data_IF_632589923419
#
_entry.id   IF_632589923419
#
_cell.length_a   1.000
_cell.length_b   1.000
_cell.length_c   1.000
_cell.angle_alpha   90.00
_cell.angle_beta   90.00
_cell.angle_gamma   90.00
#
_symmetry.space_group_name_H-M   'P 1'
#
loop_
_entity.id
_entity.type
_entity.pdbx_description
1 polymer ?
#
# COMPACT_ATOMS: atom_id res chain seq x y z
N UNK A 1 16.88 42.41 23.66
CA UNK A 1 17.06 41.72 23.13
C UNK A 1 15.87 41.44 22.41
N UNK A 2 15.25 42.06 21.07
CA UNK A 2 13.78 42.14 20.84
C UNK A 2 13.72 40.21 20.82
N UNK A 3 13.07 39.32 21.27
CA UNK A 3 13.12 37.75 20.33
C UNK A 3 11.99 38.52 19.51
N UNK A 4 12.21 38.13 18.40
CA UNK A 4 11.60 37.98 17.09
C UNK A 4 11.08 36.97 17.46
N UNK A 5 9.30 36.59 18.24
CA UNK A 5 8.42 36.00 18.26
C UNK A 5 7.66 35.52 17.02
N UNK A 6 7.59 34.66 16.32
CA UNK A 6 7.16 34.73 14.71
C UNK A 6 6.01 33.56 15.41
N UNK A 7 4.74 34.14 15.45
CA UNK A 7 3.45 33.45 15.07
C UNK A 7 3.59 31.92 14.93
N UNK A 8 3.85 31.99 13.33
CA UNK A 8 4.60 30.62 12.87
C UNK A 8 4.77 29.45 13.69
N UNK A 9 5.29 29.86 14.72
CA UNK A 9 6.18 29.05 15.41
C UNK A 9 5.60 28.46 16.92
N UNK A 10 4.74 29.30 17.25
CA UNK A 10 3.38 28.48 18.15
C UNK A 10 2.55 27.91 17.34
N UNK A 11 2.11 28.28 16.36
CA UNK A 11 1.11 27.58 15.53
C UNK A 11 1.45 26.16 14.87
N UNK A 12 2.84 26.24 14.31
CA UNK A 12 3.29 24.95 14.04
C UNK A 12 3.20 24.00 15.36
N UNK A 13 4.28 24.33 16.57
CA UNK A 13 3.71 23.75 17.58
C UNK A 13 2.44 23.47 18.00
N UNK A 14 1.39 23.93 17.94
CA UNK A 14 -0.11 23.64 18.26
C UNK A 14 -0.39 22.49 17.43
N UNK A 15 -0.57 22.99 16.03
CA UNK A 15 -0.93 21.79 15.10
C UNK A 15 -0.16 20.21 15.31
N UNK A 16 1.05 19.98 15.54
CA UNK A 16 1.78 19.33 16.31
C UNK A 16 1.07 18.21 17.68
N UNK A 17 1.32 19.13 18.08
CA UNK A 17 0.45 19.06 19.69
C UNK A 17 -0.77 18.08 19.17
N UNK A 18 -1.56 18.90 18.83
CA UNK A 18 -3.18 18.18 18.60
C UNK A 18 -3.03 17.30 17.56
N UNK A 19 -2.29 17.04 16.76
CA UNK A 19 -1.83 15.84 16.09
C UNK A 19 -1.78 14.51 16.91
N UNK A 20 -0.55 14.80 17.93
CA UNK A 20 -0.16 13.95 19.17
C UNK A 20 -1.39 13.69 19.80
N UNK A 21 -2.09 14.43 20.34
CA UNK A 21 -3.28 14.04 21.31
C UNK A 21 -4.44 13.38 20.58
N UNK A 22 -5.17 13.49 19.13
CA UNK A 22 -5.46 13.02 18.79
C UNK A 22 -5.09 11.27 18.64
N UNK A 23 -3.94 11.44 17.99
CA UNK A 23 -3.07 9.91 17.88
C UNK A 23 -3.25 9.15 19.50
N UNK A 24 -3.15 9.73 20.73
CA UNK A 24 -3.28 9.23 21.57
C UNK A 24 -4.53 8.67 22.30
N UNK A 25 -5.52 9.76 22.05
CA UNK A 25 -6.92 9.46 22.24
C UNK A 25 -7.75 8.52 21.60
N UNK A 26 -7.40 7.98 19.86
CA UNK A 26 -7.12 6.91 18.80
C UNK A 26 -6.80 5.69 19.57
N UNK A 27 -5.65 5.69 19.57
CA UNK A 27 -5.05 4.89 20.25
C UNK A 27 -5.71 3.90 21.29
N UNK A 28 -5.87 4.41 22.52
CA UNK A 28 -6.98 4.75 23.66
C UNK A 28 -8.00 4.04 23.62
N UNK A 29 -8.85 5.06 22.51
CA UNK A 29 -10.10 4.07 21.83
C UNK A 29 -10.21 2.78 21.54
N UNK A 30 -9.03 2.32 20.61
CA UNK A 30 -8.98 1.20 19.96
C UNK A 30 -8.71 0.31 21.07
N UNK A 31 -7.67 0.62 22.18
CA UNK A 31 -7.72 -0.24 23.01
C UNK A 31 -8.85 -0.98 23.79
N UNK A 32 -9.79 0.06 23.88
CA UNK A 32 -11.64 -0.42 24.34
C UNK A 32 -11.80 -1.71 23.87
N UNK A 33 -11.37 -1.93 22.90
CA UNK A 33 -11.80 -3.28 21.88
C UNK A 33 -10.79 -4.49 22.23
N UNK A 34 -11.44 -5.69 21.60
CA UNK A 34 -10.59 -6.88 21.80
C UNK A 34 -10.31 -7.05 20.31
N UNK A 35 -8.52 -6.48 20.41
CA UNK A 35 -8.21 -6.05 19.11
C UNK A 35 -6.78 -6.46 19.28
N UNK A 36 -5.71 -6.76 18.27
CA UNK A 36 -4.53 -7.29 17.89
C UNK A 36 -3.55 -5.95 18.23
N UNK A 37 -3.15 -5.84 19.10
CA UNK A 37 -2.04 -5.05 19.82
C UNK A 37 -1.28 -4.52 19.53
N UNK A 38 -0.36 -5.93 18.15
CA UNK A 38 0.81 -5.60 17.32
C UNK A 38 -0.11 -4.51 16.39
N UNK A 39 -0.94 -4.52 16.00
CA UNK A 39 -1.36 -3.36 14.66
C UNK A 39 -1.77 -1.91 15.55
N UNK A 40 -1.75 -1.75 16.74
CA UNK A 40 -2.46 -0.46 16.51
C UNK A 40 -0.85 0.67 16.32
N UNK A 41 0.04 0.34 16.49
CA UNK A 41 1.35 1.25 16.33
C UNK A 41 1.11 1.83 14.60
N UNK A 42 0.71 0.17 13.84
CA UNK A 42 0.82 0.65 12.12
C UNK A 42 -0.12 1.69 12.05
N UNK A 43 -1.62 0.88 12.90
CA UNK A 43 -3.17 1.91 12.76
C UNK A 43 -2.92 3.29 12.91
N UNK A 44 -2.26 3.77 13.79
CA UNK A 44 -2.13 4.63 14.72
C UNK A 44 -1.04 5.38 13.29
N UNK A 45 -0.30 4.89 12.70
CA UNK A 45 1.12 5.67 11.57
C UNK A 45 -0.09 5.97 10.75
N UNK A 46 -1.04 5.00 10.44
CA UNK A 46 -1.72 5.00 9.18
C UNK A 46 -2.51 6.15 8.84
N UNK A 47 -2.92 6.42 9.80
CA UNK A 47 -4.14 7.55 10.51
C UNK A 47 -3.16 8.80 10.49
N UNK A 48 -2.01 8.96 11.14
CA UNK A 48 -1.28 9.96 11.01
C UNK A 48 -0.48 10.26 9.84
N UNK A 49 -0.38 9.68 8.76
CA UNK A 49 -0.25 9.46 7.43
C UNK A 49 -1.40 10.32 6.68
N UNK A 50 -2.67 10.01 6.94
CA UNK A 50 -3.76 10.21 6.66
C UNK A 50 -3.68 12.07 6.74
N UNK A 51 -4.06 12.60 8.28
CA UNK A 51 -3.82 13.49 8.61
C UNK A 51 -3.05 14.39 8.04
N UNK A 52 -1.69 14.23 7.61
CA UNK A 52 -0.61 14.89 7.07
C UNK A 52 -1.08 15.12 5.66
N UNK A 53 -1.40 14.06 5.01
CA UNK A 53 -1.74 14.57 3.46
C UNK A 53 -2.98 15.50 3.33
N UNK A 54 -3.79 15.29 4.00
CA UNK A 54 -5.32 15.92 3.80
C UNK A 54 -5.12 17.06 4.26
N UNK A 55 -4.54 17.49 5.64
CA UNK A 55 -4.85 18.94 5.95
C UNK A 55 -5.91 19.14 6.91
N UNK A 56 -6.66 18.91 6.85
CA UNK A 56 -7.83 18.92 7.91
C UNK A 56 -7.94 17.74 8.32
N UNK A 57 -8.88 18.04 9.98
CA UNK A 57 -9.05 16.52 10.75
C UNK A 57 -10.49 16.51 10.56
N UNK A 58 -10.89 14.95 10.53
CA UNK A 58 -12.32 14.72 10.43
C UNK A 58 -13.42 14.86 11.35
N UNK A 59 -14.21 15.50 10.60
CA UNK A 59 -15.43 15.71 11.73
C UNK A 59 -15.58 14.28 12.80
N UNK A 60 -15.21 12.73 12.56
CA UNK A 60 -15.56 12.12 13.78
C UNK A 60 -14.26 10.82 13.34
N UNK A 61 -12.80 11.59 14.08
CA UNK A 61 -11.62 10.63 13.45
C UNK A 61 -11.52 9.12 13.93
N UNK A 62 -12.54 9.29 15.16
CA UNK A 62 -12.62 7.36 15.45
C UNK A 62 -12.78 6.29 14.45
N UNK A 63 -13.93 7.27 13.30
CA UNK A 63 -14.44 6.34 12.51
C UNK A 63 -13.12 5.87 11.68
N UNK A 64 -12.22 7.01 11.36
CA UNK A 64 -10.59 6.56 10.42
C UNK A 64 -9.93 5.54 11.49
N UNK A 65 -9.72 5.86 12.86
CA UNK A 65 -8.98 4.73 13.72
C UNK A 65 -9.50 3.35 13.37
N UNK A 66 -10.98 2.83 13.31
CA UNK A 66 -11.79 2.27 12.73
C UNK A 66 -11.20 1.29 11.63
N UNK A 67 -11.52 2.59 10.15
CA UNK A 67 -11.29 2.19 9.05
C UNK A 67 -9.18 1.69 8.71
N UNK A 68 -8.60 2.36 9.51
CA UNK A 68 -7.20 2.02 9.34
C UNK A 68 -7.23 0.52 10.16
N UNK A 69 -7.54 0.41 11.29
CA UNK A 69 -7.40 -1.32 11.82
C UNK A 69 -7.82 -1.93 10.59
N UNK A 70 -9.23 -1.46 10.05
CA UNK A 70 -9.21 -2.81 8.83
C UNK A 70 -8.60 -2.76 7.62
N UNK A 71 -7.67 -1.61 7.38
CA UNK A 71 -6.61 -1.99 6.24
C UNK A 71 -5.57 -2.48 6.68
N UNK A 72 -5.27 -2.45 7.95
CA UNK A 72 -3.69 -2.66 8.48
C UNK A 72 -3.88 -4.49 8.95
N UNK A 73 -4.97 -4.76 9.17
CA UNK A 73 -5.83 -6.00 9.59
C UNK A 73 -5.94 -6.91 8.26
N UNK A 74 -5.48 -6.63 7.02
CA UNK A 74 -6.12 -6.88 5.58
C UNK A 74 -5.08 -6.58 4.63
N UNK A 75 -3.64 -6.77 5.79
CA UNK A 75 -2.37 -6.95 4.66
C UNK A 75 -2.61 -8.50 3.65
N UNK A 76 -1.95 -8.61 2.67
CA UNK A 76 -1.91 -9.93 2.16
C UNK A 76 -1.00 -10.94 2.85
N UNK A 77 -0.02 -11.07 3.73
CA UNK A 77 0.18 -12.15 4.78
C UNK A 77 -0.52 -12.44 5.95
N UNK A 78 -1.92 -11.45 6.07
CA UNK A 78 -3.22 -12.23 6.49
C UNK A 78 -3.64 -13.06 6.14
N UNK A 79 -3.81 -13.43 4.87
CA UNK A 79 -4.72 -14.26 4.04
C UNK A 79 -4.39 -15.51 5.11
N UNK A 80 -5.63 -16.16 5.27
CA UNK A 80 -6.95 -15.62 4.82
C UNK A 80 -7.97 -14.93 5.91
N UNK A 81 -8.23 -13.70 5.62
CA UNK A 81 -8.63 -12.79 6.38
C UNK A 81 -10.34 -12.55 5.42
N UNK A 82 -11.03 -13.96 5.84
CA UNK A 82 -12.62 -13.96 5.16
C UNK A 82 -13.31 -13.50 6.18
N UNK A 83 -13.19 -12.31 7.15
CA UNK A 83 -14.30 -11.39 7.97
C UNK A 83 -15.36 -10.33 7.15
N UNK A 84 -16.33 -10.35 7.43
CA UNK A 84 -17.32 -9.85 6.79
C UNK A 84 -16.93 -8.66 7.00
N UNK A 85 -16.98 -7.44 6.27
CA UNK A 85 -17.23 -5.98 6.70
C UNK A 85 -18.52 -5.69 7.51
N UNK A 86 -19.60 -6.26 7.60
CA UNK A 86 -20.68 -6.52 8.56
C UNK A 86 -20.36 -7.06 10.13
N UNK A 87 -19.73 -8.21 9.79
CA UNK A 87 -19.46 -8.85 11.73
C UNK A 87 -18.11 -7.97 11.99
N UNK A 88 -17.15 -7.22 11.17
CA UNK A 88 -15.88 -5.96 11.75
C UNK A 88 -16.71 -5.01 11.95
N UNK A 89 -17.82 -4.17 11.46
CA UNK A 89 -18.27 -2.99 11.85
C UNK A 89 -19.19 -3.36 13.36
N UNK A 90 -19.65 -4.60 13.15
CA UNK A 90 -20.51 -4.73 14.48
C UNK A 90 -19.71 -4.81 15.93
N UNK A 91 -18.75 -5.08 15.68
CA UNK A 91 -17.29 -5.40 16.89
C UNK A 91 -17.02 -3.63 17.45
N UNK A 92 -16.90 -2.69 16.47
CA UNK A 92 -16.86 -1.45 16.98
C UNK A 92 -18.34 -0.48 16.68
N UNK A 93 -19.41 -0.99 16.84
CA UNK A 93 -20.99 -0.34 16.73
C UNK A 93 -21.17 0.36 15.59
N UNK A 94 -20.33 0.52 14.31
CA UNK A 94 -20.00 1.25 13.14
C UNK A 94 -20.93 0.95 11.96
N UNK A 95 -21.73 1.79 11.25
CA UNK A 95 -22.19 1.07 9.98
C UNK A 95 -21.32 1.15 8.84
N UNK A 96 -21.59 -0.10 7.88
CA UNK A 96 -20.90 -0.81 6.83
C UNK A 96 -20.72 0.68 6.04
N UNK A 97 -21.64 1.07 5.91
CA UNK A 97 -21.62 2.87 4.84
C UNK A 97 -20.43 3.89 4.91
N UNK A 98 -20.00 3.62 6.47
CA UNK A 98 -19.18 4.55 7.45
C UNK A 98 -17.77 4.26 7.25
N UNK A 99 -17.48 2.93 7.47
CA UNK A 99 -16.30 1.83 7.01
C UNK A 99 -15.73 2.72 5.73
N UNK A 100 -16.55 1.91 4.82
CA UNK A 100 -16.30 2.03 3.26
C UNK A 100 -16.09 3.35 2.68
N UNK A 101 -16.71 4.44 3.26
CA UNK A 101 -16.18 5.79 3.19
C UNK A 101 -14.77 6.15 3.97
N UNK A 102 -14.62 5.62 5.08
CA UNK A 102 -13.49 5.88 5.83
C UNK A 102 -12.06 5.23 5.21
N UNK A 103 -12.59 3.80 4.76
CA UNK A 103 -11.11 2.95 3.83
C UNK A 103 -11.19 3.71 2.52
N UNK A 104 -12.10 4.35 1.89
CA UNK A 104 -11.76 4.81 0.61
C UNK A 104 -10.96 6.18 0.77
N UNK A 105 -11.45 6.83 1.28
CA UNK A 105 -11.25 8.36 1.95
C UNK A 105 -9.05 7.90 2.04
N UNK A 106 -9.26 7.18 2.75
CA UNK A 106 -7.78 6.56 3.41
C UNK A 106 -6.87 5.86 2.18
N UNK A 107 -7.46 4.84 1.48
CA UNK A 107 -6.82 4.06 0.73
C UNK A 107 -6.16 5.28 -0.78
N UNK A 108 -7.37 6.47 -1.43
CA UNK A 108 -7.28 7.15 -2.19
C UNK A 108 -6.38 8.11 -2.25
N UNK A 109 -6.20 8.50 -0.39
CA UNK A 109 -5.41 9.75 0.09
C UNK A 109 -3.56 9.34 -0.06
N UNK A 110 -3.85 8.07 -0.01
CA UNK A 110 -2.57 7.33 0.05
C UNK A 110 -2.01 6.47 -0.90
N UNK A 111 -2.69 6.54 -1.86
CA UNK A 111 -2.78 5.41 -2.90
C UNK A 111 -2.36 4.28 -2.73
N UNK A 112 -3.02 3.88 -1.54
CA UNK A 112 -2.95 2.20 -1.15
C UNK A 112 -3.54 1.12 -2.50
N UNK A 113 -2.90 0.15 -2.59
CA UNK A 113 -3.02 -1.15 -3.96
C UNK A 113 -4.04 -1.89 -2.90
N UNK A 114 -5.47 -2.20 -3.69
CA UNK A 114 -6.45 -2.70 -3.55
C UNK A 114 -6.53 -3.71 -3.68
N UNK A 115 -6.04 -5.41 -3.76
CA UNK A 115 -6.61 -6.44 -3.81
C UNK A 115 -7.74 -6.86 -3.81
N UNK A 116 -8.03 -8.08 -4.53
CA UNK A 116 -8.98 -9.33 -4.27
C UNK A 116 -8.39 -10.41 -4.29
N UNK A 117 -9.10 -11.27 -3.63
CA UNK A 117 -9.07 -12.65 -3.04
C UNK A 117 -10.19 -13.15 -3.96
N UNK A 118 -10.07 -14.45 -4.46
CA UNK A 118 -11.14 -15.38 -5.43
C UNK A 118 -12.19 -15.07 -4.61
N UNK A 119 -12.74 -14.94 -3.31
CA UNK A 119 -13.77 -14.50 -2.54
C UNK A 119 -14.48 -13.04 -2.40
N UNK A 120 -13.44 -12.44 -3.68
CA UNK A 120 -13.27 -10.61 -2.98
C UNK A 120 -13.79 -10.05 -2.21
N UNK A 121 -12.62 -11.04 -1.33
CA UNK A 121 -12.22 -9.82 0.38
C UNK A 121 -10.99 -9.10 -0.18
N UNK A 122 -11.28 -8.24 0.72
CA UNK A 122 -10.21 -6.80 -0.01
C UNK A 122 -9.12 -7.30 0.89
N UNK A 123 -7.45 -7.48 0.55
CA UNK A 123 -6.59 -7.09 1.02
C UNK A 123 -6.02 -5.53 0.83
N UNK A 124 -4.48 -5.01 1.14
CA UNK A 124 -4.31 -3.27 1.21
C UNK A 124 -3.02 -3.47 1.02
N UNK A 125 -2.19 -2.67 0.23
CA UNK A 125 -0.84 -2.73 0.30
C UNK A 125 -0.33 -1.40 0.10
N UNK A 126 0.53 -0.78 0.92
CA UNK A 126 0.98 0.69 0.98
C UNK A 126 2.34 0.12 -0.12
N UNK A 127 2.12 1.02 -1.29
CA UNK A 127 2.90 1.40 -2.57
C UNK A 127 4.03 1.63 -2.18
N UNK A 128 4.76 2.51 -0.97
CA UNK A 128 5.69 3.38 -0.70
C UNK A 128 6.53 2.55 0.52
N UNK A 129 5.74 2.07 1.26
CA UNK A 129 6.75 1.85 2.66
C UNK A 129 6.34 -0.12 3.00
N UNK A 130 5.60 -0.66 2.29
CA UNK A 130 5.55 -2.18 1.94
C UNK A 130 6.86 -3.28 1.85
N UNK A 131 7.51 -4.11 2.67
CA UNK A 131 8.55 -3.91 2.84
C UNK A 131 8.70 -5.53 1.52
N UNK A 132 7.51 -6.12 1.80
CA UNK A 132 7.69 -6.84 0.30
C UNK A 132 7.17 -6.53 -1.00
N UNK A 133 6.97 -5.54 -1.63
CA UNK A 133 6.36 -4.94 -2.43
C UNK A 133 7.85 -4.16 -2.82
N UNK A 134 8.39 -4.03 -1.91
CA UNK A 134 9.92 -2.75 -2.30
C UNK A 134 10.83 -3.29 -2.63
N UNK A 135 10.75 -4.69 -2.39
CA UNK A 135 11.39 -6.09 -2.54
C UNK A 135 11.36 -6.81 -4.08
N UNK A 136 10.39 -7.32 -4.45
CA UNK A 136 9.38 -7.19 -5.30
C UNK A 136 9.90 -6.38 -6.57
N UNK A 137 9.78 -4.92 -6.34
CA UNK A 137 9.94 -3.65 -7.69
C UNK A 137 11.88 -3.72 -7.78
N UNK A 138 12.27 -4.29 -6.61
CA UNK A 138 13.82 -4.05 -6.77
C UNK A 138 14.47 -5.11 -7.97
N UNK A 139 13.61 -6.12 -7.32
CA UNK A 139 13.58 -7.95 -8.42
C UNK A 139 13.43 -7.57 -9.96
N UNK A 140 12.53 -7.16 -9.83
CA UNK A 140 11.90 -6.87 -11.31
C UNK A 140 12.85 -5.50 -11.81
N UNK A 141 13.06 -4.58 -11.19
CA UNK A 141 14.08 -3.40 -11.82
C UNK A 141 15.55 -4.73 -12.51
N UNK A 142 16.27 -5.43 -11.88
CA UNK A 142 17.48 -5.91 -11.93
C UNK A 142 16.86 -7.10 -13.03
N UNK A 143 15.55 -7.39 -13.13
CA UNK A 143 15.47 -8.71 -14.24
C UNK A 143 14.92 -8.55 -15.60
N UNK A 144 14.62 -6.86 -15.46
CA UNK A 144 14.69 -6.08 -16.54
C UNK A 144 15.77 -5.46 -17.19
N UNK A 145 16.63 -5.05 -16.52
CA UNK A 145 17.97 -4.86 -16.70
C UNK A 145 18.71 -5.70 -17.26
N UNK A 146 18.56 -6.77 -16.26
CA UNK A 146 19.42 -8.01 -17.63
C UNK A 146 18.80 -8.40 -18.94
N UNK A 147 17.57 -8.37 -18.88
CA UNK A 147 16.81 -9.06 -20.14
C UNK A 147 17.12 -7.55 -21.37
N UNK A 148 16.77 -6.31 -20.68
CA UNK A 148 17.18 -5.35 -21.18
C UNK A 148 18.99 -5.11 -21.94
N UNK A 149 19.74 -5.99 -21.37
CA UNK A 149 21.24 -6.42 -21.62
C UNK A 149 21.66 -7.18 -22.54
N UNK A 150 20.81 -8.64 -22.51
CA UNK A 150 20.53 -9.91 -23.44
C UNK A 150 20.07 -9.30 -24.69
N UNK A 151 19.00 -7.98 -24.54
CA UNK A 151 18.56 -8.10 -25.67
C UNK A 151 19.70 -7.11 -26.48
N UNK A 152 20.33 -6.31 -26.36
CA UNK A 152 20.96 -5.22 -26.91
C UNK A 152 22.45 -5.96 -27.62
N UNK A 153 22.88 -7.06 -26.46
CA UNK A 153 23.62 -7.77 -26.67
C UNK A 153 23.59 -8.94 -27.65
N UNK A 154 22.94 -9.30 -27.43
CA UNK A 154 22.22 -10.61 -28.26
C UNK A 154 21.30 -10.88 -29.49
N UNK A 155 20.45 -9.90 -29.09
CA UNK A 155 19.37 -9.61 -30.21
C UNK A 155 18.31 -10.56 -30.30
N UNK A 156 18.25 -10.95 -28.32
CA UNK A 156 16.62 -12.05 -28.24
C UNK A 156 15.67 -10.73 -27.48
N UNK A 157 14.30 -10.58 -28.35
CA UNK A 157 13.51 -10.21 -28.13
C UNK A 157 12.81 -10.47 -26.79
N UNK A 158 12.49 -9.45 -26.25
CA UNK A 158 11.87 -9.82 -24.58
C UNK A 158 10.33 -9.76 -24.93
N UNK A 159 9.76 -11.08 -24.00
CA UNK A 159 8.16 -10.64 -23.92
C UNK A 159 7.82 -11.14 -22.72
N UNK A 160 6.95 -9.35 -22.15
CA UNK A 160 6.90 -9.01 -20.91
C UNK A 160 6.29 -9.79 -20.01
N UNK A 161 5.04 -10.51 -20.70
CA UNK A 161 4.10 -11.73 -19.92
C UNK A 161 5.39 -12.43 -19.18
N UNK A 162 6.01 -13.18 -20.48
CA UNK A 162 6.75 -14.35 -19.69
C UNK A 162 7.73 -14.26 -18.56
N UNK A 163 8.22 -12.80 -19.01
CA UNK A 163 9.21 -12.27 -18.21
C UNK A 163 8.25 -12.05 -16.59
N UNK A 164 6.93 -11.52 -16.78
CA UNK A 164 6.31 -11.51 -15.18
C UNK A 164 6.09 -13.01 -15.00
N UNK A 165 5.40 -14.26 -15.81
CA UNK A 165 5.68 -15.09 -15.21
C UNK A 165 6.41 -15.64 -14.10
N UNK A 166 7.81 -15.99 -14.90
CA UNK A 166 8.90 -16.05 -14.17
C UNK A 166 9.43 -15.18 -12.81
N UNK A 167 9.13 -13.50 -12.87
CA UNK A 167 9.08 -13.13 -11.77
C UNK A 167 8.40 -13.27 -10.85
N UNK A 168 6.89 -13.60 -11.01
CA UNK A 168 5.47 -13.71 -10.06
C UNK A 168 6.17 -15.22 -9.44
N UNK A 169 6.76 -15.65 -10.26
CA UNK A 169 7.38 -17.42 -9.61
C UNK A 169 7.87 -17.06 -8.47
N UNK A 170 9.20 -16.80 -8.81
CA UNK A 170 10.55 -16.35 -8.02
C UNK A 170 10.17 -15.44 -7.08
N UNK A 171 8.94 -14.39 -6.77
CA UNK A 171 8.53 -14.03 -5.83
C UNK A 171 7.78 -14.73 -4.49
N UNK A 172 7.03 -15.73 -5.05
CA UNK A 172 6.16 -16.29 -4.29
C UNK A 172 7.39 -17.71 -3.65
N UNK A 173 7.78 -18.29 -4.39
CA UNK A 173 8.44 -19.59 -4.43
C UNK A 173 9.59 -19.41 -4.19
N UNK A 174 10.48 -19.18 -4.19
CA UNK A 174 12.08 -18.58 -3.91
C UNK A 174 12.30 -17.70 -2.62
N UNK A 175 11.61 -15.97 -3.05
CA UNK A 175 11.53 -15.16 -2.39
C UNK A 175 10.44 -15.67 -1.20
N UNK A 176 9.52 -16.30 -1.18
CA UNK A 176 8.47 -16.10 0.01
C UNK A 176 8.07 -14.42 0.57
N UNK A 177 8.13 -13.91 -0.52
CA UNK A 177 7.85 -11.92 -0.40
C UNK A 177 6.47 -11.85 -0.62
N UNK A 178 5.11 -12.91 -1.06
CA UNK A 178 3.97 -12.47 -1.21
C UNK A 178 2.98 -14.41 -0.94
N UNK A 179 1.92 -14.09 -0.20
CA UNK A 179 1.26 -15.02 -0.46
C UNK A 179 1.30 -15.72 -2.05
N UNK A 180 0.74 -17.03 -1.68
CA UNK A 180 0.72 -17.94 -3.47
C UNK A 180 -0.78 -17.69 -3.55
N UNK A 181 -1.77 -17.76 -2.72
CA UNK A 181 -3.04 -17.68 -3.07
C UNK A 181 -3.58 -16.38 -3.96
N UNK A 182 -3.09 -15.64 -3.60
CA UNK A 182 -2.96 -14.26 -4.73
C UNK A 182 -2.30 -13.85 -5.32
N UNK A 183 -1.21 -14.97 -6.11
CA UNK A 183 -0.85 -15.01 -7.39
C UNK A 183 -1.28 -14.88 -8.54
N UNK A 184 -2.57 -14.81 -8.59
CA UNK A 184 -2.85 -13.70 -10.19
C UNK A 184 -3.25 -12.44 -9.67
N UNK A 185 -3.41 -11.91 -8.43
CA UNK A 185 -3.23 -10.27 -8.36
C UNK A 185 -2.02 -9.87 -8.12
N UNK A 186 -0.84 -10.88 -7.64
CA UNK A 186 0.32 -10.23 -7.55
C UNK A 186 0.73 -10.41 -9.13
N UNK A 187 0.53 -11.23 -10.35
CA UNK A 187 0.63 -10.80 -11.73
C UNK A 187 0.25 -10.02 -12.29
N UNK A 188 -0.76 -9.31 -11.90
CA UNK A 188 -1.25 -7.94 -12.20
C UNK A 188 -0.80 -6.94 -12.05
N UNK A 189 -0.01 -7.15 -10.41
CA UNK A 189 1.06 -5.96 -10.54
C UNK A 189 2.49 -5.84 -10.61
N UNK A 190 2.92 -6.96 -10.71
CA UNK A 190 4.13 -7.16 -11.49
C UNK A 190 4.40 -6.76 -13.03
N UNK A 191 3.07 -7.48 -13.60
CA UNK A 191 3.13 -7.02 -14.99
C UNK A 191 3.17 -5.69 -15.15
N UNK A 192 2.20 -4.75 -14.24
CA UNK A 192 2.25 -3.27 -14.48
C UNK A 192 3.45 -2.78 -14.29
N UNK A 193 3.93 -3.41 -13.34
CA UNK A 193 6.23 -2.58 -12.91
C UNK A 193 6.56 -2.84 -14.05
N UNK A 194 6.60 -3.69 -14.13
CA UNK A 194 7.58 -4.30 -15.63
C UNK A 194 7.17 -3.47 -16.83
N UNK A 195 6.12 -3.22 -17.65
CA UNK A 195 5.29 -2.44 -18.25
C UNK A 195 6.07 -1.08 -18.25
N UNK A 196 5.59 -0.48 -17.10
CA UNK A 196 6.56 0.85 -16.50
C UNK A 196 8.04 0.81 -16.32
N UNK A 197 8.52 0.06 -16.14
CA UNK A 197 9.83 -0.11 -16.31
C UNK A 197 10.37 0.16 -17.89
N UNK A 198 9.79 -1.23 -18.77
CA UNK A 198 10.04 -0.68 -20.20
C UNK A 198 9.48 0.49 -21.04
N UNK A 199 8.83 1.56 -20.45
CA UNK A 199 8.41 2.76 -20.83
C UNK A 199 9.24 3.25 -20.08
N UNK A 200 10.07 3.30 -19.30
CA UNK A 200 11.17 4.32 -19.38
C UNK A 200 12.27 4.07 -20.20
N UNK A 201 12.65 3.43 -21.14
CA UNK A 201 12.93 2.65 -22.31
C UNK A 201 12.53 3.05 -23.12
N UNK A 202 12.38 4.32 -23.65
CA UNK A 202 11.45 4.26 -24.91
C UNK A 202 11.95 4.09 -26.45
N UNK A 203 13.79 3.90 -25.53
CA UNK A 203 14.71 3.37 -27.10
C UNK A 203 14.20 2.07 -27.05
N UNK A 204 13.68 1.22 -25.66
CA UNK A 204 13.77 -0.15 -26.43
C UNK A 204 12.50 -0.81 -27.08
N UNK A 205 10.88 -0.02 -27.06
CA UNK A 205 10.02 -0.42 -27.74
C UNK A 205 10.21 0.25 -29.00
N UNK A 206 11.09 1.00 -29.41
CA UNK A 206 11.37 1.83 -30.85
C UNK A 206 12.63 1.12 -31.79
N UNK A 207 13.25 0.04 -30.86
CA UNK A 207 14.48 -1.16 -31.14
C UNK A 207 14.02 -2.36 -31.35
N UNK A 208 12.50 -2.79 -30.47
CA UNK A 208 11.95 -4.08 -30.98
C UNK A 208 11.08 -3.82 -32.30
N UNK A 209 9.98 -2.80 -32.57
CA UNK A 209 9.39 -2.31 -33.43
C UNK A 209 10.47 -2.35 -34.89
N UNK A 210 11.77 -2.03 -34.68
CA UNK A 210 12.57 -2.05 -35.91
C UNK A 210 13.14 -3.32 -36.20
N UNK A 211 13.48 -4.23 -35.30
CA UNK A 211 14.36 -5.08 -35.43
C UNK A 211 13.39 -6.28 -35.59
N UNK A 212 12.41 -6.71 -34.99
CA UNK A 212 11.92 -7.89 -34.56
C UNK A 212 10.23 -8.17 -34.89
N UNK A 213 9.81 -6.89 -35.53
CA UNK A 213 8.20 -7.05 -35.70
C UNK A 213 8.56 -6.19 -36.92
#
# INVERSE_FOLDING_TARGET
>A
MLELYTPEYEIINTKERITIDLLKDGQDFLEKFDINTELLLDTASLVYKYLRNNGKIPHNLFKFFIAAYYIISRHPFTFPAHETKKEYCEKFGLQVSSLEYCVEKITDSLNYIKILDDMNFPYFVDPKRDIALNVIKKLIKSKVDKAMMNFLLCHQSINSQILSEELVHEVVFEQKAFPEELFRQLYEIVFEYVEREFLDYNQYIKMQKKYFI
#
